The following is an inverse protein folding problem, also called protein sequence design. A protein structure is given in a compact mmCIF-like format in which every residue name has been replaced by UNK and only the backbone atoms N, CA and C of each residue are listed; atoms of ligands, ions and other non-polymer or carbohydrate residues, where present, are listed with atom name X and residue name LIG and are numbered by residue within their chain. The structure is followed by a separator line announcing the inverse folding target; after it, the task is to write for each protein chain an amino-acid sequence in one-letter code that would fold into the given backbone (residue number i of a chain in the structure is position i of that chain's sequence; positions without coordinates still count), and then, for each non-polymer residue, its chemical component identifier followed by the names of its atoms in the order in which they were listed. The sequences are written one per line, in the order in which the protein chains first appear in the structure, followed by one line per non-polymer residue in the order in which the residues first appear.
data_IF_734921485846
#
_entry.id   IF_734921485846
#
_cell.length_a   1.000
_cell.length_b   1.000
_cell.length_c   1.000
_cell.angle_alpha   90.00
_cell.angle_beta   90.00
_cell.angle_gamma   90.00
#
_symmetry.space_group_name_H-M   'P 1'
#
loop_
_entity.id
_entity.type
_entity.pdbx_description
1 polymer ?
#
# COMPACT_ATOMS: atom_id res chain seq x y z
N UNK A 1 10.61 -23.06 -21.75
CA UNK A 1 9.35 -22.30 -21.31
C UNK A 1 9.08 -22.40 -19.85
N UNK A 2 10.34 -22.82 -18.96
CA UNK A 2 9.42 -22.80 -17.09
C UNK A 2 10.90 -21.89 -16.65
N UNK A 3 10.98 -21.15 -16.75
CA UNK A 3 12.10 -20.21 -15.62
C UNK A 3 11.85 -18.53 -15.56
N UNK A 4 10.78 -18.06 -16.61
CA UNK A 4 10.48 -17.29 -16.40
C UNK A 4 9.87 -16.42 -15.23
N UNK A 5 9.28 -17.43 -14.82
CA UNK A 5 8.58 -16.79 -13.69
C UNK A 5 8.71 -17.41 -12.10
N UNK A 6 10.42 -17.24 -12.40
CA UNK A 6 10.67 -17.43 -10.60
C UNK A 6 11.83 -15.86 -9.94
N UNK A 7 11.37 -15.70 -10.82
CA UNK A 7 11.95 -14.02 -10.05
C UNK A 7 11.27 -12.36 -10.21
N UNK A 8 10.07 -12.50 -10.31
CA UNK A 8 9.22 -11.06 -9.85
C UNK A 8 8.12 -11.39 -9.00
N UNK A 9 8.94 -11.45 -7.63
CA UNK A 9 7.74 -11.58 -6.77
C UNK A 9 6.58 -10.06 -7.04
N UNK A 10 5.46 -10.89 -6.83
CA UNK A 10 4.17 -10.03 -7.03
C UNK A 10 4.15 -9.19 -6.18
N UNK A 11 4.76 -7.80 -5.82
CA UNK A 11 4.43 -6.90 -4.85
C UNK A 11 2.87 -6.06 -5.27
N UNK A 12 1.82 -6.15 -4.58
CA UNK A 12 0.99 -5.71 -4.60
C UNK A 12 1.31 -4.19 -4.82
N UNK A 13 2.00 -3.65 -3.53
CA UNK A 13 2.21 -1.80 -3.94
C UNK A 13 3.24 -1.66 -5.65
N UNK A 14 3.41 -2.48 -5.96
CA UNK A 14 4.03 -2.02 -7.27
C UNK A 14 3.00 -1.89 -8.33
N UNK A 15 2.02 -3.06 -8.31
CA UNK A 15 1.51 -3.21 -9.22
C UNK A 15 -0.41 -2.01 -9.11
N UNK A 16 -0.55 -1.55 -8.30
CA UNK A 16 -1.34 -0.53 -7.96
C UNK A 16 -0.71 1.04 -8.22
N UNK A 17 0.91 1.14 -7.90
CA UNK A 17 1.23 2.01 -8.44
C UNK A 17 0.91 2.32 -10.18
N UNK A 18 1.52 1.22 -10.69
CA UNK A 18 1.34 1.29 -12.49
C UNK A 18 0.31 1.25 -12.67
N UNK A 19 -0.61 0.57 -12.06
CA UNK A 19 -2.19 0.94 -12.28
C UNK A 19 -3.08 1.81 -12.25
N UNK A 20 -2.64 3.03 -11.50
CA UNK A 20 -2.84 4.11 -11.09
C UNK A 20 -1.96 5.39 -11.89
N UNK A 21 -0.82 4.93 -12.14
CA UNK A 21 0.49 5.40 -12.51
C UNK A 21 0.97 6.85 -11.48
N UNK A 22 0.88 6.53 -10.64
CA UNK A 22 1.00 7.49 -9.16
C UNK A 22 1.94 6.63 -8.31
N UNK A 23 2.82 7.10 -7.63
CA UNK A 23 3.48 6.52 -6.55
C UNK A 23 2.75 6.53 -5.44
N UNK A 24 2.86 5.47 -4.66
CA UNK A 24 1.99 4.59 -3.58
C UNK A 24 3.07 4.54 -2.35
N UNK A 25 2.82 4.47 -1.65
CA UNK A 25 3.38 3.77 -0.14
C UNK A 25 2.54 3.56 0.93
N UNK A 26 2.69 2.36 1.72
CA UNK A 26 1.90 1.71 2.58
C UNK A 26 2.71 1.10 3.41
N UNK A 27 2.17 1.57 4.62
CA UNK A 27 3.00 1.31 6.06
C UNK A 27 2.45 -0.83 6.01
N UNK A 28 3.76 -1.64 6.75
CA UNK A 28 3.41 -2.80 6.97
C UNK A 28 2.10 -2.84 7.46
N UNK A 29 1.66 -2.72 8.60
CA UNK A 29 0.67 -2.54 9.58
C UNK A 29 -0.62 -2.44 9.02
N UNK A 30 -0.89 -1.87 7.54
CA UNK A 30 -2.29 -1.59 6.94
C UNK A 30 -3.15 -2.59 6.71
N UNK A 31 -2.20 -4.22 6.78
CA UNK A 31 -2.95 -5.46 6.96
C UNK A 31 -4.03 -5.38 8.01
N UNK A 32 -3.88 -5.46 8.97
CA UNK A 32 -4.25 -5.71 10.13
C UNK A 32 -5.86 -5.32 10.36
N UNK A 33 -6.14 -3.81 10.05
CA UNK A 33 -7.49 -3.43 10.08
C UNK A 33 -7.79 -2.62 11.15
N UNK A 34 -9.32 -2.35 11.39
CA UNK A 34 -9.91 -2.27 12.11
C UNK A 34 -9.51 -2.88 13.63
N UNK A 35 -9.32 -4.02 13.74
CA UNK A 35 -8.62 -4.67 15.27
C UNK A 35 -7.44 -4.19 16.00
N UNK A 36 -6.70 -3.60 14.78
CA UNK A 36 -5.26 -3.37 15.38
C UNK A 36 -5.70 -1.86 15.54
N UNK A 37 -6.97 -1.23 14.98
CA UNK A 37 -6.93 0.31 15.19
C UNK A 37 -7.54 0.61 17.12
N UNK A 38 -8.72 -0.76 17.12
CA UNK A 38 -8.93 -0.93 17.97
C UNK A 38 -8.12 -1.25 20.11
N UNK A 39 -6.88 -2.02 19.46
CA UNK A 39 -5.63 -2.10 20.50
C UNK A 39 -4.79 -0.86 20.25
N UNK A 40 -4.74 -0.15 19.30
CA UNK A 40 -4.04 0.93 19.44
C UNK A 40 -4.87 2.00 20.29
N UNK A 41 -5.91 2.19 20.25
CA UNK A 41 -7.12 3.26 21.00
C UNK A 41 -6.84 2.65 22.57
N UNK A 42 -6.84 1.32 22.95
CA UNK A 42 -6.85 0.90 24.07
C UNK A 42 -5.45 1.38 24.66
N UNK A 43 -4.31 0.52 24.00
CA UNK A 43 -2.80 1.46 24.01
C UNK A 43 -2.90 3.03 24.32
N UNK A 44 -3.29 3.71 23.83
CA UNK A 44 -3.64 5.15 23.94
C UNK A 44 -4.47 5.19 25.28
N UNK A 45 -5.38 5.11 25.35
CA UNK A 45 -6.08 5.33 26.92
C UNK A 45 -5.18 5.01 28.21
N UNK A 46 -3.88 4.24 27.79
CA UNK A 46 -3.42 3.91 29.14
C UNK A 46 -2.43 4.35 28.92
N UNK A 47 -1.83 4.50 28.06
CA UNK A 47 0.04 5.42 28.00
C UNK A 47 -0.26 6.51 28.03
N UNK A 48 -1.46 7.32 27.41
CA UNK A 48 -1.35 9.15 26.99
C UNK A 48 -0.76 9.68 28.26
N UNK A 49 0.20 10.30 28.21
CA UNK A 49 0.80 11.34 28.88
C UNK A 49 1.04 12.57 28.19
N UNK A 50 -0.89 12.90 28.08
CA UNK A 50 -0.79 14.28 28.16
C UNK A 50 -0.88 14.79 26.53
N UNK A 51 -0.36 14.22 25.61
CA UNK A 51 -0.31 13.81 24.47
C UNK A 51 -1.58 13.54 23.64
N UNK A 52 -1.66 14.31 22.17
CA UNK A 52 -3.35 13.40 21.51
C UNK A 52 -2.82 12.48 20.87
N UNK A 53 -4.12 11.78 20.23
CA UNK A 53 -3.73 11.03 19.84
C UNK A 53 -3.08 10.84 18.72
N UNK A 54 -2.99 11.66 17.98
CA UNK A 54 -1.94 11.99 16.89
C UNK A 54 -0.75 12.36 16.93
N UNK A 55 -0.26 12.84 17.91
CA UNK A 55 1.34 12.71 18.31
C UNK A 55 1.59 11.43 19.05
N UNK A 56 0.49 11.07 19.46
CA UNK A 56 0.94 9.25 19.80
C UNK A 56 1.29 8.24 18.98
N UNK A 57 -0.02 8.31 17.71
CA UNK A 57 0.43 7.72 16.50
C UNK A 57 1.72 8.19 15.89
N UNK A 58 2.08 8.94 15.94
CA UNK A 58 3.73 9.52 15.07
C UNK A 58 4.47 9.58 15.72
N UNK A 59 4.52 9.28 17.01
CA UNK A 59 5.98 9.19 18.07
C UNK A 59 5.97 7.57 18.68
N UNK A 60 5.05 7.10 18.88
CA UNK A 60 4.91 5.84 19.42
C UNK A 60 4.60 4.70 18.73
N UNK A 61 3.37 4.81 17.76
CA UNK A 61 2.79 3.44 16.58
C UNK A 61 3.38 3.33 15.76
N UNK A 62 4.01 4.75 14.96
CA UNK A 62 4.44 4.53 13.83
C UNK A 62 6.00 4.93 13.70
N UNK A 63 6.61 5.71 15.04
CA UNK A 63 7.43 6.23 14.96
C UNK A 63 9.02 5.19 14.22
N UNK A 64 8.61 3.60 13.95
CA UNK A 64 9.58 2.69 13.98
C UNK A 64 8.69 1.98 12.62
N UNK A 65 8.11 2.73 11.89
CA UNK A 65 7.58 2.09 10.57
C UNK A 65 8.08 2.20 9.63
N UNK A 66 8.80 1.64 8.60
CA UNK A 66 9.21 1.75 7.24
C UNK A 66 8.09 2.03 6.60
N UNK A 67 8.15 3.11 5.87
CA UNK A 67 7.49 3.35 4.81
C UNK A 67 8.26 3.26 3.79
N UNK A 68 7.69 2.56 3.05
CA UNK A 68 8.32 2.08 1.68
C UNK A 68 7.88 2.29 0.40
N UNK A 69 8.07 3.87 -0.78
CA UNK A 69 7.63 4.39 -1.33
C UNK A 69 7.47 3.98 -2.87
N UNK A 70 6.52 3.54 -3.37
CA UNK A 70 6.56 2.55 -4.07
C UNK A 70 6.51 3.42 -6.05
N UNK A 71 7.55 3.78 -6.60
CA UNK A 71 7.72 4.16 -7.86
C UNK A 71 6.83 3.44 -8.90
N UNK A 72 6.20 4.00 -10.06
CA UNK A 72 5.43 3.12 -10.85
C UNK A 72 6.36 2.55 -11.88
N UNK A 73 6.69 1.42 -12.06
CA UNK A 73 7.34 1.35 -12.95
C UNK A 73 7.07 1.29 -14.72
N UNK A 74 7.65 1.98 -15.25
CA UNK A 74 6.85 2.64 -16.78
C UNK A 74 6.38 1.53 -17.33
N UNK A 75 7.00 0.23 -17.79
CA UNK A 75 6.64 -1.39 -18.39
C UNK A 75 5.45 -1.59 -17.73
N UNK A 76 5.33 -1.83 -16.96
CA UNK A 76 4.12 -1.92 -16.13
C UNK A 76 2.99 -0.73 -16.36
N UNK A 77 2.58 0.40 -16.37
CA UNK A 77 1.95 1.32 -16.53
C UNK A 77 1.51 1.28 -18.26
N UNK A 78 2.52 0.91 -18.71
CA UNK A 78 2.31 0.80 -20.41
C UNK A 78 1.16 -0.61 -20.41
N UNK A 79 1.67 -1.83 -20.03
CA UNK A 79 0.79 -2.50 -19.80
C UNK A 79 -0.68 -2.64 -19.45
N UNK A 80 -0.80 -2.18 -18.33
CA UNK A 80 -2.16 -1.40 -18.03
C UNK A 80 -2.59 -0.48 -18.64
N UNK A 81 -2.06 0.14 -19.23
CA UNK A 81 -2.57 1.32 -20.43
C UNK A 81 -3.59 0.24 -21.69
N UNK A 82 -2.88 -0.25 -21.69
CA UNK A 82 -2.86 -1.51 -23.14
C UNK A 82 -4.10 -2.35 -22.50
N UNK A 83 -4.34 -2.65 -21.24
CA UNK A 83 -5.24 -3.63 -20.64
C UNK A 83 -6.10 -2.88 -20.56
N UNK A 84 -6.44 -1.28 -20.02
CA UNK A 84 -7.70 -0.78 -19.77
C UNK A 84 -8.39 -0.39 -21.59
N UNK A 85 -7.51 0.00 -22.33
CA UNK A 85 -7.88 0.16 -23.75
C UNK A 85 -8.35 -1.40 -24.58
N UNK A 86 -8.19 -2.21 -24.05
CA UNK A 86 -8.98 -3.63 -24.45
C UNK A 86 -10.27 -3.91 -23.87
N UNK A 87 -9.69 -3.73 -22.59
CA UNK A 87 -11.15 -3.84 -21.51
C UNK A 87 -12.42 -2.81 -21.94
N UNK A 88 -11.59 -1.66 -22.08
CA UNK A 88 -13.19 -0.44 -22.41
C UNK A 88 -13.40 -0.52 -23.88
N UNK A 89 -12.57 -1.35 -24.72
CA UNK A 89 -13.38 -1.90 -25.77
C UNK A 89 -14.30 -2.95 -25.69
N UNK A 90 -14.30 -3.89 -24.80
CA UNK A 90 -14.75 -4.95 -24.52
C UNK A 90 -15.92 -4.68 -24.07
N UNK A 91 -16.23 -3.81 -23.34
CA UNK A 91 -16.97 -3.42 -22.51
C UNK A 91 -18.46 -2.24 -23.56
N UNK A 92 -17.85 -1.91 -24.03
CA UNK A 92 -18.66 -1.09 -25.15
C UNK A 92 -18.90 -1.76 -26.59
N UNK A 93 -19.06 -3.28 -26.68
CA UNK A 93 -19.50 -3.95 -27.48
C UNK A 93 -20.77 -5.02 -26.97
#
# INVERSE_FOLDING_TARGET
MGDYLKHRSLDKKKMVAAALNTPVSVVSTAGEGGAFGMAVLASYMVHHQQQTLAEFLTHRVFAHTSEELMEPDPLDVKGFDEFFKALSKWACD
#
